data_IF_274399503400
#
_entry.id   IF_274399503400
#
_cell.length_a   1.000
_cell.length_b   1.000
_cell.length_c   1.000
_cell.angle_alpha   90.00
_cell.angle_beta   90.00
_cell.angle_gamma   90.00
#
_symmetry.space_group_name_H-M   'P 1'
#
loop_
_entity.id
_entity.type
_entity.pdbx_description
1 polymer ?
#
# COMPACT_ATOMS: atom_id res chain seq x y z
N UNK A 1 -28.37 19.96 3.33
CA UNK A 1 -28.48 18.37 2.94
C UNK A 1 -27.17 17.60 3.88
N UNK A 2 -27.42 16.63 4.73
CA UNK A 2 -25.91 16.06 5.57
C UNK A 2 -25.60 15.58 4.64
N UNK A 3 -24.20 15.18 5.35
CA UNK A 3 -23.06 14.16 5.12
C UNK A 3 -23.45 13.14 4.57
N UNK A 4 -24.53 12.45 6.00
CA UNK A 4 -25.40 10.78 5.44
C UNK A 4 -25.90 11.22 3.74
N UNK A 5 -27.03 12.19 3.36
CA UNK A 5 -27.68 12.32 2.52
C UNK A 5 -27.14 12.10 1.21
N UNK A 6 -25.78 12.97 1.25
CA UNK A 6 -24.98 13.02 0.11
C UNK A 6 -24.41 11.25 -0.03
N UNK A 7 -23.55 11.18 0.90
CA UNK A 7 -23.24 9.31 0.78
C UNK A 7 -24.52 8.46 0.40
N UNK A 8 -25.62 8.90 0.39
CA UNK A 8 -26.79 7.73 0.00
C UNK A 8 -27.28 8.05 -1.65
N UNK A 9 -27.45 9.53 -1.65
CA UNK A 9 -27.31 9.64 -3.48
C UNK A 9 -26.56 9.70 -4.59
N UNK A 10 -24.70 9.23 -3.68
CA UNK A 10 -23.83 8.85 -4.67
C UNK A 10 -23.99 7.20 -4.43
N UNK A 11 -24.69 6.64 -3.62
CA UNK A 11 -25.46 5.81 -3.77
C UNK A 11 -25.86 5.28 -5.09
N UNK A 12 -26.96 5.68 -5.80
CA UNK A 12 -27.68 6.20 -6.55
C UNK A 12 -27.03 6.23 -7.96
N UNK A 13 -26.24 6.66 -8.12
CA UNK A 13 -25.19 6.33 -9.92
C UNK A 13 -24.28 5.85 -9.75
N UNK A 14 -24.10 4.52 -9.00
CA UNK A 14 -23.06 3.36 -9.79
C UNK A 14 -23.49 2.82 -10.61
N UNK A 15 -22.77 2.57 -11.71
CA UNK A 15 -23.06 1.75 -12.91
C UNK A 15 -21.61 1.86 -12.53
N UNK A 16 -21.35 0.46 -12.01
CA UNK A 16 -20.56 -0.07 -11.63
C UNK A 16 -19.33 -0.28 -12.67
N UNK A 17 -18.01 0.20 -12.18
CA UNK A 17 -17.14 0.45 -13.41
C UNK A 17 -16.55 -1.13 -13.46
N UNK A 18 -17.81 -2.12 -13.68
CA UNK A 18 -17.35 -3.20 -13.77
C UNK A 18 -17.31 -3.23 -15.51
N UNK A 19 -16.15 -4.10 -15.76
CA UNK A 19 -15.81 -3.88 -17.66
C UNK A 19 -17.25 -4.03 -18.29
N UNK A 20 -17.68 -3.66 -18.95
CA UNK A 20 -19.39 -4.08 -20.03
C UNK A 20 -19.01 -5.53 -20.27
N UNK A 21 -20.03 -5.75 -20.09
CA UNK A 21 -19.49 -7.26 -20.91
C UNK A 21 -19.41 -7.58 -22.33
N UNK A 22 -18.26 -7.76 -22.75
CA UNK A 22 -18.82 -8.01 -24.16
C UNK A 22 -19.78 -8.58 -25.13
N UNK A 23 -20.12 -7.78 -26.16
CA UNK A 23 -21.56 -8.29 -26.86
C UNK A 23 -20.65 -9.59 -27.98
N UNK A 24 -20.92 -10.68 -27.27
CA UNK A 24 -20.64 -11.97 -27.88
C UNK A 24 -21.70 -13.00 -27.39
N UNK A 25 -22.40 -13.92 -28.22
CA UNK A 25 -23.80 -14.56 -28.03
C UNK A 25 -23.02 -15.88 -27.33
N UNK A 26 -24.09 -16.24 -26.36
CA UNK A 26 -24.12 -17.40 -25.46
C UNK A 26 -24.00 -18.39 -26.63
N UNK A 27 -24.57 -18.77 -27.44
CA UNK A 27 -24.13 -19.91 -28.55
C UNK A 27 -22.41 -19.88 -29.31
N UNK A 28 -21.59 -18.76 -29.19
CA UNK A 28 -20.91 -18.28 -29.78
C UNK A 28 -19.70 -19.25 -28.65
N UNK A 29 -19.83 -18.26 -27.37
CA UNK A 29 -19.30 -19.27 -26.18
C UNK A 29 -19.60 -20.45 -25.60
N UNK A 30 -20.56 -21.02 -26.18
CA UNK A 30 -20.73 -22.55 -25.75
C UNK A 30 -20.06 -23.59 -26.51
N UNK A 31 -19.64 -23.12 -28.26
CA UNK A 31 -18.67 -23.85 -28.88
C UNK A 31 -17.29 -24.43 -28.24
N UNK A 32 -16.85 -22.63 -27.31
CA UNK A 32 -15.76 -23.15 -26.99
C UNK A 32 -15.87 -22.29 -25.92
N UNK A 33 -15.95 -23.45 -24.35
CA UNK A 33 -16.23 -23.06 -23.08
C UNK A 33 -14.86 -23.99 -22.60
N UNK A 34 -15.08 -23.39 -21.29
CA UNK A 34 -14.52 -23.87 -19.85
C UNK A 34 -15.13 -25.35 -19.24
N UNK A 35 -16.33 -24.50 -18.89
CA UNK A 35 -17.12 -25.13 -18.27
C UNK A 35 -18.75 -24.08 -18.36
N UNK A 36 -19.59 -25.10 -18.70
CA UNK A 36 -21.18 -24.32 -19.24
C UNK A 36 -21.99 -24.87 -18.09
N UNK A 37 -23.51 -24.72 -17.31
CA UNK A 37 -24.54 -25.04 -17.36
C UNK A 37 -25.56 -24.20 -16.75
N UNK A 38 -26.58 -24.22 -15.64
CA UNK A 38 -27.35 -23.57 -15.55
C UNK A 38 -27.34 -23.14 -13.65
N UNK A 39 -27.23 -22.26 -13.23
CA UNK A 39 -27.17 -21.32 -11.84
C UNK A 39 -28.21 -20.71 -12.03
N UNK A 40 -28.93 -20.92 -10.50
CA UNK A 40 -29.47 -20.31 -10.05
C UNK A 40 -29.00 -18.90 -8.98
N UNK A 41 -28.95 -17.41 -9.90
CA UNK A 41 -28.28 -16.14 -9.34
C UNK A 41 -29.38 -15.54 -8.97
N UNK A 42 -28.41 -14.59 -7.80
CA UNK A 42 -28.83 -13.88 -6.57
C UNK A 42 -28.70 -12.02 -7.14
N UNK A 43 -29.65 -11.81 -7.77
CA UNK A 43 -29.49 -9.87 -7.77
C UNK A 43 -28.70 -9.31 -7.08
N UNK A 44 -28.28 -8.23 -7.71
CA UNK A 44 -26.98 -7.47 -6.94
C UNK A 44 -27.41 -6.35 -5.90
N UNK A 45 -28.71 -5.40 -6.68
CA UNK A 45 -29.51 -4.76 -6.06
C UNK A 45 -30.74 -4.79 -5.51
N UNK A 46 -31.66 -5.78 -5.74
CA UNK A 46 -32.73 -6.60 -5.52
C UNK A 46 -32.13 -8.25 -5.45
N UNK A 47 -32.26 -8.81 -4.05
CA UNK A 47 -32.13 -9.68 -4.10
C UNK A 47 -32.98 -11.34 -4.52
N UNK A 48 -33.60 -11.00 -5.57
CA UNK A 48 -34.09 -12.10 -6.52
C UNK A 48 -32.92 -12.96 -6.73
N UNK A 49 -33.67 -14.25 -7.12
CA UNK A 49 -33.09 -15.19 -7.69
C UNK A 49 -33.73 -15.30 -8.81
N UNK A 50 -32.75 -15.61 -9.68
CA UNK A 50 -33.12 -16.14 -11.16
C UNK A 50 -31.94 -17.56 -12.04
N UNK A 51 -32.73 -18.11 -12.54
CA UNK A 51 -31.67 -19.06 -13.13
C UNK A 51 -31.46 -18.36 -14.37
N UNK A 52 -29.85 -18.59 -14.63
CA UNK A 52 -29.26 -18.27 -15.55
C UNK A 52 -27.97 -19.30 -16.37
N UNK A 53 -28.32 -19.41 -17.68
CA UNK A 53 -26.91 -19.92 -18.51
C UNK A 53 -25.73 -19.99 -18.27
N UNK A 54 -25.10 -20.12 -17.69
CA UNK A 54 -24.01 -19.97 -16.89
C UNK A 54 -22.90 -20.29 -17.65
N UNK A 55 -21.43 -19.89 -18.46
CA UNK A 55 -20.69 -19.99 -19.15
C UNK A 55 -19.50 -19.40 -18.78
N UNK A 56 -18.55 -20.51 -18.40
CA UNK A 56 -17.08 -20.46 -17.75
C UNK A 56 -16.00 -19.62 -19.32
N UNK A 57 -15.63 -19.26 -19.32
CA UNK A 57 -14.27 -18.88 -20.40
C UNK A 57 -13.20 -17.89 -20.60
N UNK A 58 -12.01 -18.44 -20.63
CA UNK A 58 -10.63 -17.75 -20.10
C UNK A 58 -10.73 -16.80 -19.01
N UNK A 59 -10.86 -17.15 -18.00
CA UNK A 59 -11.20 -16.58 -16.62
C UNK A 59 -12.24 -15.38 -16.42
N UNK A 60 -13.40 -16.04 -17.27
CA UNK A 60 -14.74 -14.94 -17.05
C UNK A 60 -15.94 -15.80 -17.47
N UNK A 61 -16.58 -15.52 -16.24
CA UNK A 61 -18.47 -16.68 -16.22
C UNK A 61 -19.18 -15.46 -17.11
N UNK A 62 -19.84 -15.88 -17.97
CA UNK A 62 -21.07 -15.41 -18.45
C UNK A 62 -21.90 -15.61 -17.80
N UNK A 63 -23.28 -15.06 -18.14
CA UNK A 63 -24.53 -15.59 -17.29
C UNK A 63 -25.80 -14.54 -18.83
N UNK A 64 -26.37 -15.28 -19.21
CA UNK A 64 -27.81 -15.27 -19.87
C UNK A 64 -29.01 -15.65 -19.85
N UNK A 65 -30.05 -15.29 -20.24
CA UNK A 65 -31.40 -15.64 -19.84
C UNK A 65 -31.60 -17.12 -20.70
N UNK A 66 -30.93 -17.07 -21.95
CA UNK A 66 -31.71 -17.97 -23.05
C UNK A 66 -30.11 -18.83 -23.70
N UNK A 67 -30.01 -19.39 -24.46
CA UNK A 67 -28.68 -19.98 -25.39
C UNK A 67 -29.06 -19.30 -26.75
N UNK A 68 -30.13 -18.60 -26.96
CA UNK A 68 -30.44 -17.70 -28.42
C UNK A 68 -29.95 -16.34 -27.81
N UNK A 69 -29.51 -15.86 -26.61
CA UNK A 69 -29.04 -14.33 -26.82
C UNK A 69 -27.92 -14.04 -27.58
N UNK A 70 -27.55 -12.96 -28.11
CA UNK A 70 -26.63 -12.22 -28.05
C UNK A 70 -25.90 -11.44 -27.60
N UNK A 71 -26.16 -11.57 -26.36
CA UNK A 71 -25.54 -10.80 -25.38
C UNK A 71 -25.50 -11.03 -24.10
N UNK A 72 -25.03 -11.59 -23.20
CA UNK A 72 -24.90 -11.55 -21.71
C UNK A 72 -25.37 -9.98 -21.09
N UNK A 73 -26.18 -11.01 -19.76
CA UNK A 73 -26.89 -10.17 -18.96
C UNK A 73 -26.30 -9.88 -18.12
N UNK A 74 -24.81 -10.08 -17.90
CA UNK A 74 -23.28 -9.87 -17.30
C UNK A 74 -22.13 -11.23 -17.43
N UNK A 75 -21.11 -10.60 -16.70
CA UNK A 75 -19.81 -11.13 -16.74
C UNK A 75 -19.15 -11.01 -15.34
N UNK A 76 -18.40 -11.90 -14.45
CA UNK A 76 -17.70 -12.20 -13.92
C UNK A 76 -16.11 -12.39 -13.95
N UNK A 77 -15.64 -11.31 -13.84
CA UNK A 77 -14.30 -11.83 -13.75
C UNK A 77 -13.95 -12.34 -12.75
N UNK A 78 -12.90 -13.63 -12.74
CA UNK A 78 -12.65 -14.68 -11.66
C UNK A 78 -11.61 -15.01 -11.53
N UNK A 79 -10.54 -14.33 -12.35
CA UNK A 79 -8.89 -14.17 -12.48
C UNK A 79 -8.82 -13.49 -10.87
N UNK A 80 -7.73 -14.31 -10.77
CA UNK A 80 -7.32 -14.29 -9.19
C UNK A 80 -8.48 -14.17 -7.81
N UNK A 81 -9.73 -14.36 -8.55
CA UNK A 81 -10.73 -14.84 -7.84
C UNK A 81 -11.04 -15.93 -6.63
N UNK A 82 -11.45 -16.23 -5.79
CA UNK A 82 -11.61 -17.38 -4.91
C UNK A 82 -13.72 -17.63 -5.16
N UNK A 83 -13.49 -19.18 -5.13
CA UNK A 83 -15.27 -19.65 -5.47
C UNK A 83 -15.16 -20.32 -4.02
N UNK A 84 -15.92 -20.32 -3.32
CA UNK A 84 -15.97 -21.28 -2.05
C UNK A 84 -18.27 -21.82 -2.25
N UNK A 85 -17.82 -23.00 -1.30
CA UNK A 85 -19.11 -23.42 -1.25
C UNK A 85 -19.95 -22.57 0.24
N UNK A 86 -21.32 -22.42 0.19
CA UNK A 86 -22.21 -21.44 0.55
C UNK A 86 -22.99 -22.00 0.63
N UNK A 87 -23.32 -22.08 2.43
CA UNK A 87 -25.01 -22.34 2.63
C UNK A 87 -26.00 -21.72 2.05
N UNK A 88 -26.83 -21.20 1.04
CA UNK A 88 -27.56 -19.79 1.18
C UNK A 88 -28.60 -19.91 1.98
N UNK A 89 -29.84 -21.08 1.90
CA UNK A 89 -30.74 -20.84 2.49
C UNK A 89 -31.38 -22.36 2.25
N UNK A 90 -32.45 -23.05 3.55
CA UNK A 90 -32.83 -24.02 3.72
C UNK A 90 -33.31 -24.69 2.45
N UNK A 91 -33.57 -23.87 1.33
CA UNK A 91 -33.70 -23.96 -0.36
C UNK A 91 -32.57 -24.13 -1.06
N UNK A 92 -31.53 -23.65 -1.09
CA UNK A 92 -30.77 -23.31 -1.42
C UNK A 92 -29.16 -23.85 -0.64
N UNK A 93 -29.21 -25.22 -0.17
CA UNK A 93 -28.40 -25.97 0.59
C UNK A 93 -26.80 -26.20 -0.32
N UNK A 94 -26.99 -26.10 -1.68
CA UNK A 94 -25.89 -26.09 -2.71
C UNK A 94 -25.27 -25.19 -3.28
N UNK A 95 -24.72 -24.08 -2.28
CA UNK A 95 -24.83 -22.74 -3.27
C UNK A 95 -23.12 -22.50 -3.19
N UNK A 96 -22.82 -21.78 -3.96
CA UNK A 96 -21.41 -21.14 -3.92
C UNK A 96 -21.42 -19.69 -4.26
N UNK A 97 -20.39 -19.01 -3.79
CA UNK A 97 -20.09 -17.90 -3.42
C UNK A 97 -18.60 -17.23 -3.97
N UNK A 98 -18.61 -16.30 -5.42
CA UNK A 98 -17.42 -15.57 -5.86
C UNK A 98 -17.60 -14.78 -5.45
N UNK A 99 -16.00 -14.15 -4.38
CA UNK A 99 -16.21 -13.04 -3.29
C UNK A 99 -15.11 -12.15 -4.61
N UNK A 100 -15.74 -10.84 -4.97
CA UNK A 100 -15.10 -10.07 -5.95
C UNK A 100 -14.76 -8.77 -4.81
N UNK A 101 -13.93 -7.81 -5.21
CA UNK A 101 -13.33 -6.72 -4.36
C UNK A 101 -14.93 -5.71 -4.61
N UNK A 102 -15.69 -5.96 -5.42
CA UNK A 102 -17.18 -4.93 -5.59
C UNK A 102 -18.12 -5.46 -4.65
N UNK A 103 -18.32 -6.52 -4.71
CA UNK A 103 -19.50 -7.37 -3.83
C UNK A 103 -19.62 -9.13 -4.45
N UNK A 104 -19.57 -9.58 -3.21
CA UNK A 104 -20.31 -10.88 -3.79
C UNK A 104 -21.01 -11.66 -4.37
N UNK A 105 -20.68 -12.23 -5.22
CA UNK A 105 -21.57 -13.08 -6.36
C UNK A 105 -22.10 -14.52 -5.21
N UNK A 106 -23.74 -14.67 -5.19
CA UNK A 106 -23.67 -15.87 -5.12
C UNK A 106 -24.76 -16.65 -6.25
N UNK A 107 -24.63 -17.90 -5.83
CA UNK A 107 -24.99 -18.97 -7.31
C UNK A 107 -25.28 -19.96 -6.03
N UNK A 108 -26.60 -20.76 -6.93
CA UNK A 108 -27.44 -21.77 -6.27
C UNK A 108 -26.93 -22.88 -7.51
N UNK A 109 -26.36 -24.46 -6.77
CA UNK A 109 -26.39 -25.38 -7.64
C UNK A 109 -27.59 -26.26 -7.83
N UNK A 110 -27.44 -27.42 -8.52
CA UNK A 110 -28.58 -28.31 -8.31
C UNK A 110 -28.44 -29.37 -7.67
N UNK A 111 -27.28 -29.81 -7.12
CA UNK A 111 -27.07 -30.93 -6.17
C UNK A 111 -25.65 -30.36 -5.88
N UNK A 112 -24.96 -31.28 -4.88
CA UNK A 112 -23.91 -31.42 -4.13
C UNK A 112 -22.31 -31.80 -5.35
N UNK A 113 -22.87 -32.50 -6.19
CA UNK A 113 -21.79 -32.71 -7.44
C UNK A 113 -21.11 -31.64 -8.56
N UNK A 114 -22.57 -30.97 -8.97
CA UNK A 114 -22.65 -30.07 -9.95
C UNK A 114 -21.97 -28.70 -8.99
N UNK A 115 -22.10 -28.53 -7.33
CA UNK A 115 -21.26 -27.05 -6.61
C UNK A 115 -20.15 -27.57 -6.65
N UNK A 116 -19.59 -29.10 -6.34
CA UNK A 116 -18.22 -29.35 -6.68
C UNK A 116 -17.86 -29.02 -7.76
N UNK A 117 -18.11 -29.30 -8.82
CA UNK A 117 -17.98 -29.29 -10.13
C UNK A 117 -17.81 -27.81 -10.67
N UNK A 118 -18.47 -26.69 -10.39
CA UNK A 118 -18.23 -25.27 -10.27
C UNK A 118 -17.44 -24.45 -9.56
N UNK A 119 -17.24 -25.18 -8.55
CA UNK A 119 -16.09 -24.76 -7.26
C UNK A 119 -14.64 -24.41 -7.58
N UNK A 120 -14.74 -25.93 -8.37
CA UNK A 120 -13.26 -26.68 -9.10
C UNK A 120 -13.08 -25.93 -10.46
N UNK A 121 -14.14 -25.50 -11.10
CA UNK A 121 -13.93 -25.09 -12.71
C UNK A 121 -13.55 -23.61 -12.20
N UNK A 122 -14.45 -22.84 -11.71
CA UNK A 122 -13.85 -21.15 -11.31
C UNK A 122 -12.32 -21.35 -10.48
N UNK A 123 -12.60 -22.07 -9.89
CA UNK A 123 -11.11 -21.80 -8.95
C UNK A 123 -10.15 -22.10 -10.07
N UNK A 124 -9.90 -23.51 -10.89
CA UNK A 124 -9.17 -23.68 -11.75
C UNK A 124 -8.77 -22.90 -12.67
N UNK A 125 -10.38 -21.94 -13.83
CA UNK A 125 -9.78 -21.27 -14.60
C UNK A 125 -9.41 -19.62 -13.62
N UNK A 126 -9.90 -19.68 -13.01
CA UNK A 126 -9.03 -18.25 -11.85
C UNK A 126 -7.86 -18.37 -11.49
N UNK A 127 -7.30 -19.42 -11.58
CA UNK A 127 -5.32 -20.13 -11.65
C UNK A 127 -4.83 -19.90 -12.71
N UNK A 128 -5.63 -20.40 -13.80
CA UNK A 128 -5.01 -20.57 -15.14
C UNK A 128 -4.59 -19.07 -15.91
N UNK A 129 -5.58 -17.78 -15.23
CA UNK A 129 -5.34 -16.83 -15.83
C UNK A 129 -5.44 -15.71 -15.40
N UNK A 130 -4.41 -16.19 -14.31
CA UNK A 130 -3.69 -14.94 -13.07
C UNK A 130 -2.72 -15.47 -13.03
N UNK A 131 -1.36 -14.47 -12.31
CA UNK A 131 -0.30 -14.85 -12.09
C UNK A 131 -0.13 -14.22 -10.51
N UNK A 132 -1.75 -13.71 -9.95
CA UNK A 132 -1.87 -13.64 -8.54
C UNK A 132 -2.73 -13.88 -8.14
N UNK A 133 -3.17 -13.97 -6.67
CA UNK A 133 -4.49 -14.05 -6.31
C UNK A 133 -5.08 -12.63 -5.48
N UNK A 134 -6.45 -12.14 -5.80
CA UNK A 134 -6.99 -11.45 -4.68
C UNK A 134 -7.36 -11.62 -3.24
N UNK A 135 -7.19 -11.24 -2.30
CA UNK A 135 -7.95 -11.59 -0.57
C UNK A 135 -8.69 -10.32 -0.47
N UNK A 136 -9.82 -10.44 -0.73
CA UNK A 136 -10.49 -9.14 -0.33
C UNK A 136 -10.49 -9.04 1.21
N UNK A 137 -10.37 -8.08 1.75
CA UNK A 137 -10.89 -7.35 3.15
C UNK A 137 -11.90 -6.25 2.87
N UNK A 138 -13.24 -6.57 4.11
CA UNK A 138 -14.31 -5.92 4.06
C UNK A 138 -14.15 -5.07 5.84
N UNK A 139 -14.11 -4.29 5.86
CA UNK A 139 -14.32 -3.64 7.39
C UNK A 139 -15.68 -3.57 7.80
N UNK A 140 -16.98 -3.69 7.48
CA UNK A 140 -17.73 -3.80 8.04
C UNK A 140 -18.15 -4.98 7.82
N UNK A 141 -17.59 -6.39 8.70
CA UNK A 141 -17.84 -7.10 9.03
C UNK A 141 -18.77 -8.26 8.24
N UNK A 142 -18.69 -7.98 6.87
CA UNK A 142 -19.82 -8.70 6.45
C UNK A 142 -19.79 -10.47 6.32
N UNK A 143 -20.26 -10.66 6.51
CA UNK A 143 -20.76 -12.50 6.40
C UNK A 143 -20.24 -12.77 4.51
N UNK A 144 -20.11 -12.29 3.83
CA UNK A 144 -19.96 -12.69 2.81
C UNK A 144 -18.38 -12.22 2.17
N UNK A 145 -17.34 -11.47 2.98
CA UNK A 145 -16.18 -11.85 3.29
C UNK A 145 -15.18 -12.44 3.84
N UNK A 146 -14.13 -13.21 3.58
CA UNK A 146 -12.93 -14.10 4.47
C UNK A 146 -12.28 -13.01 5.38
N UNK A 147 -11.57 -11.76 4.95
CA UNK A 147 -10.46 -11.24 5.69
C UNK A 147 -11.44 -9.68 5.71
N UNK A 148 -11.88 -9.47 7.46
CA UNK A 148 -12.04 -8.43 7.81
C UNK A 148 -10.61 -7.59 8.87
N UNK A 149 -9.29 -7.75 8.57
CA UNK A 149 -8.19 -7.26 9.44
C UNK A 149 -6.96 -7.92 8.21
N UNK A 150 -6.66 -6.33 7.89
CA UNK A 150 -5.17 -6.13 6.49
C UNK A 150 -3.96 -7.27 7.21
N UNK A 151 -3.54 -7.32 8.56
CA UNK A 151 -2.61 -8.22 8.61
C UNK A 151 -2.66 -9.34 8.54
N UNK A 152 -3.88 -9.86 8.67
CA UNK A 152 -4.81 -11.14 7.81
C UNK A 152 -4.45 -11.37 7.16
N UNK A 153 -4.88 -10.89 6.28
CA UNK A 153 -5.30 -11.01 4.80
C UNK A 153 -3.22 -11.01 4.21
N UNK A 154 -2.51 -10.14 4.47
CA UNK A 154 -1.44 -9.54 4.64
C UNK A 154 -0.33 -11.33 4.69
N UNK A 155 -0.93 -11.47 5.73
CA UNK A 155 0.32 -13.11 6.42
C UNK A 155 -0.49 -14.03 5.35
N UNK A 156 -1.43 -14.32 5.03
CA UNK A 156 -2.28 -15.35 4.25
C UNK A 156 -1.64 -15.11 2.89
N UNK A 157 -1.39 -13.80 2.08
CA UNK A 157 -0.98 -13.46 0.81
C UNK A 157 0.15 -14.23 0.14
N UNK A 158 0.60 -15.02 -0.49
CA UNK A 158 2.08 -15.18 -1.67
C UNK A 158 2.68 -13.68 -1.85
N UNK A 159 3.38 -13.85 -2.30
CA UNK A 159 4.29 -13.26 -2.83
C UNK A 159 3.72 -13.00 -4.34
N UNK A 160 3.48 -11.50 -4.62
CA UNK A 160 2.83 -11.10 -5.90
C UNK A 160 1.76 -11.11 -5.48
N UNK A 161 0.77 -11.47 -4.27
CA UNK A 161 -0.59 -11.46 -4.38
C UNK A 161 -1.05 -10.36 -4.28
N UNK A 162 -2.48 -10.02 -4.03
CA UNK A 162 -2.69 -8.66 -4.26
C UNK A 162 -4.30 -8.70 -2.88
N UNK A 163 -4.31 -7.54 -1.99
CA UNK A 163 -4.90 -7.77 -0.91
C UNK A 163 -5.49 -6.15 -1.01
N UNK A 164 -6.60 -6.91 -1.30
CA UNK A 164 -7.92 -5.73 -2.22
C UNK A 164 -8.71 -5.30 -0.94
N UNK A 165 -9.00 -3.79 -0.81
CA UNK A 165 -9.45 -3.42 0.62
C UNK A 165 -11.03 -2.83 -0.20
N UNK A 166 -12.26 -3.56 0.28
CA UNK A 166 -13.23 -2.44 -0.32
C UNK A 166 -13.31 -0.97 0.57
N UNK A 167 -14.44 -0.37 0.19
CA UNK A 167 -14.93 1.28 0.68
C UNK A 167 -14.97 0.81 1.98
N UNK A 168 -14.30 1.66 3.34
CA UNK A 168 -14.82 1.82 4.18
C UNK A 168 -13.57 2.37 5.16
N UNK A 169 -13.53 2.39 6.70
CA UNK A 169 -13.05 3.22 7.27
C UNK A 169 -12.11 1.71 8.11
N UNK A 170 -11.41 1.21 8.09
CA UNK A 170 -10.48 0.41 8.68
C UNK A 170 -9.35 0.75 9.46
N UNK A 171 -10.05 0.91 10.91
CA UNK A 171 -9.35 0.92 12.48
C UNK A 171 -7.98 -0.22 12.28
N UNK A 172 -6.97 0.22 12.27
CA UNK A 172 -6.28 -0.42 12.69
C UNK A 172 -5.24 -0.43 13.87
N UNK A 173 -5.58 -1.39 15.13
CA UNK A 173 -5.09 -0.94 16.29
C UNK A 173 -3.62 -1.27 16.41
N UNK A 174 -3.18 -1.83 15.89
CA UNK A 174 -1.47 -2.60 15.77
C UNK A 174 -1.04 -1.85 14.20
N UNK A 175 0.57 -1.30 14.18
CA UNK A 175 1.20 -1.08 13.21
C UNK A 175 1.25 -2.38 12.27
N UNK A 176 0.23 -2.35 10.62
CA UNK A 176 0.54 -3.58 9.84
C UNK A 176 1.41 -3.61 8.94
N UNK A 177 3.26 -4.95 9.32
CA UNK A 177 3.73 -5.22 8.88
C UNK A 177 3.86 -6.03 7.13
N UNK A 178 4.34 -5.49 6.57
CA UNK A 178 4.66 -6.31 5.13
C UNK A 178 6.04 -6.32 4.87
N UNK A 179 6.18 -8.09 5.14
CA UNK A 179 7.34 -8.61 4.52
C UNK A 179 7.94 -8.58 3.40
N UNK A 180 7.11 -8.84 2.72
CA UNK A 180 6.85 -9.84 1.95
C UNK A 180 6.57 -8.55 0.08
N UNK A 181 6.58 -9.12 -1.09
CA UNK A 181 6.08 -7.98 -2.48
C UNK A 181 4.66 -8.29 -2.54
N UNK A 182 4.24 -7.40 -2.41
CA UNK A 182 2.68 -7.49 -2.46
C UNK A 182 2.01 -6.23 -3.03
N UNK A 183 0.91 -6.30 -3.51
CA UNK A 183 0.01 -4.97 -3.91
C UNK A 183 -1.17 -5.32 -2.62
N UNK A 184 -1.22 -3.77 -1.83
CA UNK A 184 -1.96 -3.37 -1.09
C UNK A 184 -2.96 -2.42 -1.97
N UNK A 185 -4.38 -2.64 -2.70
CA UNK A 185 -5.23 -1.66 -3.23
C UNK A 185 -6.86 -1.20 -2.98
N UNK A 186 -6.38 -0.44 -2.63
CA UNK A 186 -8.17 0.47 -2.44
C UNK A 186 -8.93 0.00 -3.65
N UNK A 187 -9.97 -0.63 -3.77
CA UNK A 187 -11.63 -0.44 -5.03
C UNK A 187 -11.75 0.84 -4.76
N UNK A 188 -12.29 1.06 -6.18
CA UNK A 188 -12.73 2.80 -6.87
C UNK A 188 -11.66 3.93 -6.99
N UNK A 189 -11.86 4.77 -7.89
CA UNK A 189 -11.28 5.36 -8.83
C UNK A 189 -10.97 6.75 -7.89
N UNK A 190 -11.96 6.85 -6.49
CA UNK A 190 -12.24 7.81 -5.69
C UNK A 190 -11.25 7.48 -4.12
N UNK A 191 -10.05 7.93 -4.25
CA UNK A 191 -9.20 7.33 -3.03
C UNK A 191 -9.92 8.09 -1.88
N UNK A 192 -10.82 8.42 -1.71
CA UNK A 192 -11.45 9.67 -0.85
C UNK A 192 -12.16 8.04 0.12
N UNK A 193 -12.36 6.79 -0.30
CA UNK A 193 -13.59 6.11 0.41
C UNK A 193 -12.73 4.76 0.80
N UNK A 194 -11.60 4.74 0.90
CA UNK A 194 -10.57 3.12 1.31
C UNK A 194 -10.16 4.37 2.66
N UNK A 195 -9.89 4.45 3.79
CA UNK A 195 -9.53 5.16 4.76
C UNK A 195 -8.53 3.66 6.06
N UNK A 196 -7.46 3.85 6.07
CA UNK A 196 -6.60 3.51 6.60
C UNK A 196 -5.72 4.17 7.67
N UNK A 197 -6.81 3.84 8.99
CA UNK A 197 -6.68 4.45 10.34
C UNK A 197 -6.46 4.10 11.10
N UNK A 198 -5.06 5.08 12.06
CA UNK A 198 -4.25 4.07 13.03
C UNK A 198 -4.93 4.52 14.40
N UNK A 199 -5.05 3.29 15.11
CA UNK A 199 -5.38 3.72 16.44
C UNK A 199 -4.44 4.80 17.42
N UNK A 200 -5.03 4.76 18.27
CA UNK A 200 -4.21 6.20 19.41
C UNK A 200 -2.64 5.71 20.02
N UNK A 201 -2.45 4.51 19.69
CA UNK A 201 -1.39 3.86 20.32
C UNK A 201 0.23 3.22 19.01
N UNK A 202 -0.48 3.20 17.98
CA UNK A 202 0.24 2.72 16.87
C UNK A 202 1.13 4.05 16.30
N UNK A 203 2.09 3.61 16.24
CA UNK A 203 3.96 4.45 16.11
C UNK A 203 3.79 4.61 14.70
N UNK A 204 2.79 3.63 13.53
CA UNK A 204 3.15 3.62 11.94
C UNK A 204 1.63 2.99 11.49
N UNK A 205 1.02 3.56 10.91
CA UNK A 205 -0.22 2.64 10.49
C UNK A 205 0.63 1.57 9.16
N UNK A 206 1.28 1.34 8.77
CA UNK A 206 1.67 0.68 7.56
C UNK A 206 3.51 0.96 7.59
N UNK A 207 4.03 -0.43 7.73
CA UNK A 207 5.40 -0.58 7.86
C UNK A 207 5.80 -2.02 6.91
N UNK A 208 6.55 -1.73 6.09
CA UNK A 208 7.35 -2.30 5.16
C UNK A 208 8.94 -2.23 5.80
N UNK A 209 8.51 -3.87 6.07
CA UNK A 209 9.94 -4.23 6.58
C UNK A 209 10.78 -5.80 5.95
N UNK A 210 11.21 -5.91 4.75
CA UNK A 210 11.61 -7.06 4.20
C UNK A 210 12.22 -8.38 5.26
N UNK A 211 12.90 -7.11 6.15
CA UNK A 211 14.02 -8.47 7.34
C UNK A 211 13.17 -8.45 8.69
N UNK A 212 13.46 -10.14 8.89
CA UNK A 212 13.04 -10.49 10.04
C UNK A 212 13.93 -10.00 11.33
N UNK A 213 13.19 -10.05 12.18
CA UNK A 213 14.18 -9.13 13.56
C UNK A 213 14.91 -10.13 13.45
N UNK A 214 16.51 -9.54 14.45
CA UNK A 214 17.62 -10.44 14.31
C UNK A 214 18.57 -11.47 13.99
N UNK A 215 18.51 -11.07 12.61
CA UNK A 215 19.01 -11.51 11.47
C UNK A 215 20.59 -11.07 11.22
N UNK A 216 21.58 -12.58 11.33
CA UNK A 216 23.00 -12.50 10.97
C UNK A 216 23.48 -11.93 9.85
N UNK A 217 24.37 -11.25 9.43
CA UNK A 217 24.85 -10.52 8.46
C UNK A 217 24.62 -12.00 7.21
N UNK A 218 24.97 -13.03 7.58
CA UNK A 218 24.70 -14.12 6.47
C UNK A 218 23.51 -14.52 6.00
N UNK A 219 22.83 -14.02 7.04
CA UNK A 219 21.15 -14.44 6.87
C UNK A 219 20.50 -13.29 6.03
N UNK A 220 20.96 -11.99 6.03
CA UNK A 220 20.57 -10.96 4.97
C UNK A 220 21.25 -10.83 4.07
N UNK A 221 22.56 -11.77 3.67
CA UNK A 221 22.88 -12.15 2.07
C UNK A 221 21.99 -13.07 1.78
N UNK A 222 21.62 -13.95 2.19
CA UNK A 222 20.90 -15.34 2.20
C UNK A 222 19.82 -14.42 1.38
N UNK A 223 19.34 -13.68 2.45
CA UNK A 223 17.47 -12.97 1.89
C UNK A 223 17.84 -12.17 0.57
N UNK A 224 19.02 -11.78 0.51
CA UNK A 224 19.47 -10.74 -0.66
C UNK A 224 19.60 -11.31 -2.04
N UNK A 225 20.08 -12.65 -1.90
CA UNK A 225 19.95 -13.71 -2.52
C UNK A 225 18.62 -14.66 -3.27
N UNK A 226 17.68 -14.38 -2.49
CA UNK A 226 16.09 -14.84 -2.27
C UNK A 226 14.90 -13.35 -3.13
N UNK A 227 15.58 -12.46 -2.80
CA UNK A 227 15.18 -11.02 -2.90
C UNK A 227 14.69 -10.90 -4.23
N UNK A 228 13.95 -11.30 -5.23
CA UNK A 228 13.74 -11.48 -6.91
C UNK A 228 12.85 -9.95 -6.97
N UNK A 229 13.81 -8.85 -6.50
CA UNK A 229 13.51 -7.62 -6.71
C UNK A 229 12.22 -7.12 -6.87
N UNK A 230 11.39 -7.54 -6.19
CA UNK A 230 9.72 -7.22 -5.66
C UNK A 230 9.71 -6.27 -4.91
N UNK A 231 8.41 -5.87 -5.55
CA UNK A 231 7.99 -4.11 -4.55
C UNK A 231 6.96 -4.54 -3.93
N UNK A 232 6.95 -3.62 -2.54
CA UNK A 232 5.67 -3.58 -2.19
C UNK A 232 4.65 -2.46 -2.71
N UNK A 233 3.31 -2.80 -2.79
CA UNK A 233 2.59 -1.55 -4.13
C UNK A 233 1.02 -1.11 -3.35
N UNK A 234 1.38 -0.01 -3.19
CA UNK A 234 -0.16 0.82 -2.38
C UNK A 234 -0.45 1.81 -3.15
N UNK A 235 -1.59 1.22 -3.71
CA UNK A 235 -2.63 1.89 -4.72
C UNK A 235 -4.43 2.15 -4.19
N UNK A 236 -4.81 3.68 -4.37
CA UNK A 236 -5.92 4.19 -4.46
C UNK A 236 -6.30 4.05 -2.66
N UNK A 237 -5.08 4.41 -1.65
CA UNK A 237 -5.43 4.70 -0.94
C UNK A 237 -5.61 5.29 0.62
N UNK A 238 -5.97 5.92 1.15
CA UNK A 238 -6.09 7.35 2.06
C UNK A 238 -5.84 6.81 3.67
N UNK A 239 -4.38 6.67 3.93
CA UNK A 239 -3.90 6.62 5.24
C UNK A 239 -4.00 8.22 5.88
N UNK A 240 -4.69 7.97 7.34
CA UNK A 240 -4.64 9.01 8.09
C UNK A 240 -4.28 8.47 9.89
N UNK A 241 -3.07 9.11 10.13
CA UNK A 241 -2.61 8.85 11.16
C UNK A 241 -3.11 9.61 12.71
N UNK A 242 -4.12 9.02 13.32
CA UNK A 242 -4.47 9.50 14.31
C UNK A 242 -4.20 9.21 15.46
N UNK A 243 -3.34 9.49 16.51
CA UNK A 243 -2.50 9.37 17.59
C UNK A 243 -3.30 10.34 18.67
N UNK A 244 -3.73 9.94 19.93
CA UNK A 244 -4.18 10.75 20.63
C UNK A 244 -2.92 11.72 21.16
N UNK A 245 -3.49 13.09 21.17
CA UNK A 245 -2.54 13.92 22.06
C UNK A 245 -2.06 13.49 23.29
N UNK A 246 -2.26 12.81 23.99
CA UNK A 246 -2.35 12.64 25.37
C UNK A 246 -1.35 11.06 25.12
N UNK A 247 -0.84 10.30 24.44
CA UNK A 247 -0.84 9.04 24.21
C UNK A 247 0.64 8.89 23.46
N UNK A 248 1.62 10.06 23.66
CA UNK A 248 2.83 9.85 22.61
C UNK A 248 4.13 10.95 23.16
N UNK A 249 4.76 9.67 23.90
CA UNK A 249 6.30 9.96 24.08
C UNK A 249 7.39 9.96 23.00
N UNK A 250 6.48 9.64 21.68
CA UNK A 250 7.01 9.45 20.38
C UNK A 250 6.82 10.35 19.18
N UNK A 251 6.36 11.55 19.47
CA UNK A 251 5.91 12.47 18.42
C UNK A 251 6.85 12.52 17.22
N UNK A 252 7.99 12.68 17.54
CA UNK A 252 9.34 12.74 16.31
C UNK A 252 9.19 11.27 15.20
N UNK A 253 8.92 10.05 15.69
CA UNK A 253 8.99 9.15 15.17
C UNK A 253 7.64 8.57 14.37
N UNK A 254 6.50 8.86 14.72
CA UNK A 254 5.74 8.63 14.48
C UNK A 254 5.26 9.03 12.69
N UNK A 255 4.22 8.07 11.71
CA UNK A 255 4.45 8.27 10.45
C UNK A 255 3.45 7.63 9.84
N UNK A 256 2.60 7.69 9.14
CA UNK A 256 1.66 7.03 8.14
C UNK A 256 2.32 5.87 7.77
N UNK A 257 2.96 5.79 6.92
CA UNK A 257 4.00 4.90 6.35
C UNK A 257 5.67 4.60 6.68
N UNK A 258 5.89 3.73 7.23
CA UNK A 258 7.25 3.59 7.67
C UNK A 258 8.00 2.11 6.70
N UNK A 259 8.93 2.85 5.63
CA UNK A 259 9.33 2.19 5.00
C UNK A 259 11.26 1.84 5.64
N UNK A 260 11.73 0.66 6.12
CA UNK A 260 12.80 0.51 6.88
C UNK A 260 13.80 -0.45 5.48
N UNK A 261 13.27 -1.05 4.93
CA UNK A 261 13.62 -2.19 3.77
C UNK A 261 12.94 -2.34 2.56
N UNK A 262 13.86 -3.02 1.81
CA UNK A 262 13.08 -3.13 0.48
C UNK A 262 12.24 -1.93 -0.72
N UNK A 263 11.98 -2.68 -1.61
CA UNK A 263 11.19 -1.45 -2.32
C UNK A 263 9.85 -1.19 -2.17
N UNK A 264 9.33 -0.44 -2.01
CA UNK A 264 8.05 0.34 -2.22
C UNK A 264 7.91 1.63 -3.34
N UNK A 265 6.40 1.02 -3.39
CA UNK A 265 5.73 2.03 -4.64
C UNK A 265 4.73 2.22 -4.26
N UNK A 266 4.34 3.79 -4.13
CA UNK A 266 2.75 4.60 -4.12
C UNK A 266 2.33 5.05 -5.06
N UNK A 267 0.74 4.62 -5.41
CA UNK A 267 0.16 4.83 -6.58
C UNK A 267 -1.51 5.67 -6.36
N UNK A 268 -1.38 6.95 -6.56
CA UNK A 268 -2.94 7.83 -5.61
C UNK A 268 -3.12 7.39 -4.48
N UNK A 269 -2.22 7.45 -3.48
CA UNK A 269 -2.37 7.24 -1.80
C UNK A 269 -2.45 8.62 -1.48
N UNK A 270 -2.97 8.90 -0.53
CA UNK A 270 -3.37 9.91 -0.02
C UNK A 270 -2.94 9.89 1.68
N UNK A 271 -1.76 10.73 2.01
CA UNK A 271 -0.99 11.00 3.05
C UNK A 271 -1.31 11.79 4.18
N UNK A 272 -2.25 11.55 5.28
CA UNK A 272 -2.04 12.50 6.14
C UNK A 272 -2.35 12.36 8.16
N UNK A 273 -0.88 12.97 8.52
CA UNK A 273 -0.61 12.20 9.79
C UNK A 273 -1.00 14.00 10.69
N UNK A 274 -1.86 13.67 11.74
CA UNK A 274 -2.81 14.31 12.26
C UNK A 274 -1.32 14.79 13.42
N UNK A 275 -0.46 14.09 13.79
CA UNK A 275 0.21 14.71 14.71
C UNK A 275 2.65 13.90 14.03
N UNK A 276 2.06 12.96 13.36
CA UNK A 276 3.73 13.12 12.62
C UNK A 276 3.92 13.63 11.13
N UNK A 277 4.60 12.56 10.08
CA UNK A 277 5.52 12.96 9.05
C UNK A 277 4.15 11.48 8.05
N UNK A 278 4.10 12.10 7.33
CA UNK A 278 3.30 11.14 5.96
C UNK A 278 4.36 10.38 5.48
N UNK A 279 5.28 10.21 5.33
CA UNK A 279 6.03 9.08 5.10
C UNK A 279 7.75 9.07 5.91
N UNK A 280 7.93 8.19 6.55
CA UNK A 280 9.74 8.38 6.80
C UNK A 280 10.53 7.06 6.23
N UNK A 281 11.14 6.95 5.31
CA UNK A 281 11.92 5.83 4.74
C UNK A 281 13.57 5.75 5.61
N UNK A 282 13.75 5.25 5.85
CA UNK A 282 15.32 5.04 6.69
C UNK A 282 16.01 3.34 6.62
N UNK A 283 16.76 3.53 6.54
CA UNK A 283 17.55 2.33 6.37
C UNK A 283 18.20 1.32 7.80
N UNK A 284 17.82 0.30 7.77
CA UNK A 284 17.87 -0.51 8.74
C UNK A 284 18.96 -0.86 9.46
N UNK A 285 19.61 -1.03 8.19
CA UNK A 285 21.09 -2.20 8.00
C UNK A 285 22.37 -0.44 7.83
N UNK A 286 22.06 0.75 8.08
CA UNK A 286 22.48 1.83 7.90
C UNK A 286 23.96 1.67 9.13
N UNK A 287 24.63 1.90 8.49
CA UNK A 287 26.14 1.82 9.79
C UNK A 287 26.35 3.23 8.94
N UNK A 288 26.53 4.51 9.69
CA UNK A 288 27.34 6.02 9.60
C UNK A 288 28.68 5.44 9.44
N UNK A 289 29.68 5.52 8.47
CA UNK A 289 31.39 6.22 8.85
C UNK A 289 31.66 7.03 9.44
N UNK A 290 32.43 6.10 10.47
CA UNK A 290 33.18 6.71 11.43
C UNK A 290 33.96 8.08 11.22
N UNK A 291 33.50 8.34 11.82
CA UNK A 291 34.03 10.19 11.62
C UNK A 291 35.31 9.65 12.82
N UNK A 292 36.55 9.64 11.84
CA UNK A 292 38.07 9.84 12.28
C UNK A 292 38.15 10.88 13.22
N UNK A 293 37.41 11.10 14.43
CA UNK A 293 38.36 12.07 15.21
C UNK A 293 39.78 12.51 15.79
N UNK A 294 40.32 12.75 14.92
CA UNK A 294 41.93 12.89 15.49
C UNK A 294 41.62 14.56 15.25
N UNK A 295 40.82 15.14 16.52
CA UNK A 295 41.06 16.08 17.14
C UNK A 295 40.29 16.91 18.38
N UNK A 296 40.62 15.99 19.72
CA UNK A 296 40.39 16.37 20.70
C UNK A 296 41.25 16.41 21.65
N UNK A 297 41.73 17.59 21.76
CA UNK A 297 42.87 18.11 22.67
C UNK A 297 42.61 17.87 24.22
N UNK A 298 43.86 17.24 24.82
CA UNK A 298 43.68 16.88 26.48
C UNK A 298 43.14 18.29 26.85
N UNK A 299 41.94 17.82 27.86
CA UNK A 299 41.27 18.79 29.08
C UNK A 299 41.24 17.67 29.85
N UNK A 300 41.93 17.59 30.87
CA UNK A 300 42.24 16.52 32.36
C UNK A 300 41.01 17.50 33.35
N UNK A 301 40.43 17.10 34.05
CA UNK A 301 39.84 17.45 35.38
C UNK A 301 38.65 15.88 35.92
N UNK A 302 38.91 15.60 37.21
CA UNK A 302 37.84 14.34 37.13
C UNK A 302 36.59 15.17 38.44
N UNK A 303 35.61 14.22 37.91
CA UNK A 303 34.55 14.28 38.93
C UNK A 303 33.87 12.76 38.89
N UNK A 304 33.78 12.26 40.04
CA UNK A 304 32.91 11.14 40.73
C UNK A 304 31.17 11.16 40.14
N UNK A 305 30.90 9.99 39.39
CA UNK A 305 29.59 9.42 39.95
C UNK A 305 29.63 8.09 39.32
N UNK A 306 29.68 7.14 40.37
CA UNK A 306 29.12 5.83 39.92
C UNK A 306 27.76 5.62 39.32
N UNK A 307 27.32 4.79 38.48
CA UNK A 307 26.00 4.34 38.07
C UNK A 307 26.60 2.70 37.77
N UNK A 308 25.70 1.86 38.22
CA UNK A 308 25.81 0.08 37.98
C UNK A 308 26.01 -0.34 36.83
N UNK A 309 26.79 -1.50 36.87
CA UNK A 309 26.45 -2.12 35.52
C UNK A 309 25.56 -2.83 35.08
N UNK A 310 25.24 -2.88 33.93
CA UNK A 310 24.70 -3.59 32.78
C UNK A 310 24.92 -3.83 31.52
N UNK A 311 26.17 -5.04 31.86
CA UNK A 311 26.98 -5.18 30.28
C UNK A 311 26.38 -6.08 29.77
N UNK A 312 25.65 -5.58 28.65
CA UNK A 312 25.40 -6.26 27.25
C UNK A 312 27.07 -5.78 26.51
N UNK A 313 27.62 -6.79 26.19
CA UNK A 313 28.81 -6.35 25.23
C UNK A 313 28.36 -5.96 24.08
N UNK A 314 29.06 -5.06 23.46
CA UNK A 314 28.91 -4.40 22.10
C UNK A 314 29.07 -5.17 21.33
N UNK A 315 28.02 -5.44 20.10
CA UNK A 315 28.12 -6.09 18.61
C UNK A 315 30.02 -5.95 18.74
N UNK A 316 30.39 -7.53 17.72
CA UNK A 316 31.82 -7.08 17.81
C UNK A 316 31.96 -6.58 16.37
N UNK A 317 33.20 -5.59 16.45
CA UNK A 317 33.42 -4.59 15.41
C UNK A 317 33.78 -5.32 14.34
N UNK A 318 32.82 -4.87 13.17
CA UNK A 318 32.87 -5.28 11.55
C UNK A 318 34.49 -5.10 11.44
N UNK A 319 34.96 -6.07 10.34
CA UNK A 319 36.34 -5.76 10.27
C UNK A 319 36.40 -4.84 9.12
N UNK A 320 37.09 -3.84 9.09
CA UNK A 320 37.47 -2.78 7.87
C UNK A 320 37.99 -3.89 6.68
N UNK A 321 37.00 -3.94 5.69
CA UNK A 321 37.14 -4.15 4.48
C UNK A 321 36.87 -3.21 3.33
N UNK A 322 38.09 -2.90 2.56
CA UNK A 322 38.04 -2.16 1.55
C UNK A 322 36.94 -2.36 0.44
N UNK A 323 36.11 -1.04 0.21
CA UNK A 323 34.79 -1.44 -0.82
C UNK A 323 34.30 -2.68 -2.22
N UNK A 324 33.67 -3.39 -0.51
CA UNK A 324 32.48 -3.87 -0.63
C UNK A 324 31.19 -4.00 -0.73
N UNK A 325 30.25 -4.04 -1.96
CA UNK A 325 29.24 -3.47 -2.34
C UNK A 325 28.48 -3.92 -1.19
N UNK A 326 27.29 -3.08 -1.16
CA UNK A 326 26.98 -2.85 0.28
C UNK A 326 25.88 -4.16 0.38
N UNK A 327 25.38 -4.88 1.64
CA UNK A 327 24.86 -6.34 2.30
C UNK A 327 23.58 -6.68 1.64
N UNK A 328 22.76 -5.34 1.41
CA UNK A 328 21.38 -5.14 0.78
C UNK A 328 21.48 -3.82 -0.46
N UNK A 329 21.04 -4.00 -1.26
CA UNK A 329 19.93 -2.65 -1.53
C UNK A 329 19.46 -2.25 -0.75
N UNK A 330 20.14 -0.38 -0.92
CA UNK A 330 18.73 0.58 0.43
C UNK A 330 18.06 0.51 -0.17
N UNK A 331 16.65 1.04 1.12
CA UNK A 331 15.77 0.88 0.76
C UNK A 331 15.39 2.22 -0.39
N UNK A 332 14.44 1.22 -1.12
CA UNK A 332 13.57 2.39 -2.41
C UNK A 332 12.21 2.74 -1.86
N UNK A 333 12.00 4.00 -2.21
CA UNK A 333 10.65 4.58 -2.49
C UNK A 333 10.46 5.02 -3.86
N UNK A 334 9.31 5.18 -4.31
CA UNK A 334 8.76 5.22 -5.72
C UNK A 334 7.14 6.33 -5.42
N UNK A 335 6.88 7.12 -5.71
CA UNK A 335 5.49 7.74 -5.53
C UNK A 335 5.52 8.47 -6.70
N UNK A 336 4.35 7.77 -7.55
CA UNK A 336 3.54 8.81 -8.26
C UNK A 336 2.44 9.51 -8.19
N UNK A 337 1.54 10.41 -8.34
CA UNK A 337 0.29 10.56 -8.17
C UNK A 337 -0.34 10.81 -6.72
N UNK A 338 0.42 11.04 -6.15
CA UNK A 338 0.58 10.90 -4.63
C UNK A 338 0.16 12.27 -3.87
N UNK A 339 -0.96 12.33 -2.82
CA UNK A 339 -1.06 13.39 -2.21
C UNK A 339 -0.59 12.89 -0.35
N UNK A 340 0.48 14.39 -0.12
CA UNK A 340 0.92 14.31 1.09
C UNK A 340 0.89 16.02 1.78
N UNK A 341 -0.39 15.36 2.76
CA UNK A 341 -1.03 17.07 3.09
C UNK A 341 -1.39 17.05 4.38
N UNK A 342 -1.28 17.88 5.35
CA UNK A 342 -1.86 18.58 6.53
C UNK A 342 -1.11 17.44 7.26
N UNK A 343 0.45 17.32 7.13
CA UNK A 343 1.12 16.50 8.70
C UNK A 343 1.68 17.73 9.32
N UNK A 344 1.64 17.08 10.60
CA UNK A 344 2.22 17.94 11.61
C UNK A 344 3.47 18.08 11.55
N UNK A 345 4.21 17.59 10.81
CA UNK A 345 5.72 17.56 11.22
C UNK A 345 6.03 17.85 9.20
N UNK A 346 6.55 17.08 9.11
CA UNK A 346 7.22 16.90 7.19
C UNK A 346 6.26 16.14 6.58
N UNK A 347 5.92 16.09 5.42
CA UNK A 347 5.57 15.83 4.42
C UNK A 347 5.50 14.25 4.50
N UNK A 348 7.19 14.15 3.87
CA UNK A 348 7.98 12.68 4.14
C UNK A 348 9.65 13.05 4.78
N UNK A 349 10.00 12.06 5.71
CA UNK A 349 11.64 12.08 6.15
C UNK A 349 12.31 11.05 5.27
N UNK A 350 13.11 11.55 4.67
CA UNK A 350 14.13 10.31 4.15
C UNK A 350 15.80 10.14 5.18
N UNK A 351 16.12 9.02 5.79
CA UNK A 351 17.23 9.52 6.27
C UNK A 351 17.91 8.24 5.89
N UNK A 352 19.44 8.35 5.84
CA UNK A 352 20.44 7.11 6.24
C UNK A 352 20.12 7.03 4.38
N UNK A 353 21.24 5.31 4.22
CA UNK A 353 21.47 5.62 2.77
C UNK A 353 19.97 4.83 1.88
N UNK A 354 19.39 5.71 1.79
CA UNK A 354 17.81 5.44 0.94
C UNK A 354 17.69 5.89 -0.56
N UNK A 355 16.89 5.30 -1.27
CA UNK A 355 16.61 5.94 -2.85
C UNK A 355 15.62 6.15 -2.93
N UNK A 356 14.82 7.64 -3.04
CA UNK A 356 13.39 7.96 -3.48
C UNK A 356 13.34 8.57 -4.80
N UNK A 357 11.82 7.97 -5.57
CA UNK A 357 11.51 9.13 -6.90
C UNK A 357 10.50 9.19 -6.72
N UNK A 358 10.13 10.40 -6.55
CA UNK A 358 8.33 11.11 -6.78
C UNK A 358 8.22 11.99 -8.00
N UNK A 359 7.50 11.70 -8.49
CA UNK A 359 6.61 12.20 -9.93
C UNK A 359 5.27 12.86 -9.54
N UNK A 360 4.90 13.63 -10.37
CA UNK A 360 3.64 14.33 -10.41
C UNK A 360 2.78 14.27 -8.92
N UNK A 361 3.52 14.18 -8.11
CA UNK A 361 2.70 14.61 -6.27
C UNK A 361 2.60 15.64 -6.13
N UNK A 362 1.85 15.65 -5.42
CA UNK A 362 1.29 16.86 -4.28
C UNK A 362 1.49 16.64 -3.11
N UNK A 363 2.39 18.12 -2.47
CA UNK A 363 2.68 18.59 -0.99
C UNK A 363 2.00 19.27 -0.88
N UNK A 364 1.16 19.51 0.10
CA UNK A 364 0.14 20.70 0.91
C UNK A 364 0.24 21.01 2.17
N UNK A 365 0.76 22.16 2.68
CA UNK A 365 -0.29 22.34 4.37
C UNK A 365 0.62 21.56 5.16
N UNK A 366 1.55 21.22 5.09
CA UNK A 366 2.80 20.53 6.46
C UNK A 366 2.69 21.15 6.89
N UNK A 367 2.87 21.13 8.50
CA UNK A 367 3.15 22.16 9.62
C UNK A 367 4.86 21.83 9.80
N UNK A 368 5.63 21.09 8.84
CA UNK A 368 7.00 21.10 8.75
C UNK A 368 7.62 21.61 7.13
N UNK A 369 8.83 21.01 6.99
CA UNK A 369 8.83 20.60 5.61
C UNK A 369 7.89 19.67 4.74
N UNK A 370 7.88 19.77 3.28
CA UNK A 370 7.30 19.21 2.47
C UNK A 370 8.02 17.79 2.61
N UNK A 371 9.55 18.05 2.13
CA UNK A 371 10.73 16.69 2.10
C UNK A 371 11.81 17.31 3.04
N UNK A 372 11.80 16.60 4.63
CA UNK A 372 13.46 16.60 4.67
C UNK A 372 14.43 15.04 4.45
N UNK A 373 15.53 15.52 3.60
CA UNK A 373 16.07 14.36 3.17
C UNK A 373 17.51 14.71 4.02
N UNK A 374 18.15 13.69 4.79
CA UNK A 374 19.38 13.70 5.56
C UNK A 374 20.02 12.03 5.37
N UNK A 375 21.49 12.26 5.55
CA UNK A 375 22.47 11.48 5.80
C UNK A 375 22.49 10.15 4.94
N UNK A 376 23.09 10.61 4.01
CA UNK A 376 23.49 10.16 2.65
C UNK A 376 22.48 9.41 1.27
N UNK A 377 20.76 9.57 1.84
CA UNK A 377 20.06 9.36 1.48
C UNK A 377 19.93 10.29 -0.37
N UNK A 378 19.50 9.78 -1.24
CA UNK A 378 18.97 10.72 -2.22
C UNK A 378 17.89 10.52 -2.69
N UNK A 379 17.94 12.08 -3.84
CA UNK A 379 16.29 11.92 -4.43
C UNK A 379 16.50 12.29 -6.27
N UNK A 380 15.45 11.67 -6.34
CA UNK A 380 14.65 12.27 -7.68
C UNK A 380 13.43 13.22 -7.95
N UNK A 381 12.76 14.03 -7.72
CA UNK A 381 11.92 15.02 -7.94
C UNK A 381 11.42 15.62 -9.22
N UNK A 382 10.82 15.05 -9.92
CA UNK A 382 9.86 15.43 -11.02
C UNK A 382 8.43 16.09 -11.01
N UNK A 383 8.34 17.15 -11.41
CA UNK A 383 6.76 17.58 -12.08
C UNK A 383 5.65 17.88 -10.76
N UNK A 384 6.05 18.05 -9.30
CA UNK A 384 5.09 17.93 -8.29
C UNK A 384 5.41 19.49 -7.98
N UNK A 385 4.36 19.46 -7.20
CA UNK A 385 3.61 21.15 -6.41
C UNK A 385 3.81 21.04 -4.92
N UNK A 386 4.55 21.63 -4.77
CA UNK A 386 4.77 22.16 -3.42
C UNK A 386 4.25 22.89 -2.53
N UNK A 387 3.03 23.07 -1.82
CA UNK A 387 2.74 24.89 -1.48
C UNK A 387 2.01 24.99 -0.10
N UNK A 388 2.42 25.77 0.49
CA UNK A 388 1.37 26.02 1.85
C UNK A 388 2.46 25.83 3.19
N UNK A 389 3.57 24.86 2.97
CA UNK A 389 4.51 24.71 3.90
C UNK A 389 4.75 25.32 5.28
N UNK A 390 4.76 25.28 6.27
CA UNK A 390 5.13 26.25 7.21
C UNK A 390 6.88 26.30 7.20
N UNK A 391 7.42 25.56 7.13
CA UNK A 391 9.42 25.63 6.90
C UNK A 391 9.46 25.40 5.33
N UNK A 392 10.66 24.55 4.61
CA UNK A 392 10.66 24.59 3.40
C UNK A 392 9.93 23.50 2.76
N UNK A 393 10.00 24.00 1.39
CA UNK A 393 9.63 22.45 0.45
C UNK A 393 10.29 21.64 0.77
N UNK A 394 11.67 21.67 0.32
CA UNK A 394 12.90 20.62 0.00
C UNK A 394 14.15 21.03 0.97
N UNK A 395 14.36 20.03 2.10
CA UNK A 395 15.85 20.05 2.48
C UNK A 395 16.57 19.19 2.56
N UNK A 396 17.67 19.38 2.32
CA UNK A 396 19.07 18.29 1.83
C UNK A 396 20.41 18.81 3.21
N UNK A 397 20.37 17.54 3.73
CA UNK A 397 21.40 17.80 4.66
C UNK A 397 22.29 16.59 4.81
N UNK A 398 23.45 16.71 4.67
CA UNK A 398 24.71 15.15 4.61
C UNK A 398 23.98 14.43 3.30
N UNK A 399 23.45 14.82 2.20
CA UNK A 399 22.67 14.04 1.59
C UNK A 399 23.61 13.41 0.05
N UNK A 400 23.07 12.38 -0.14
CA UNK A 400 23.82 12.00 -1.90
C UNK A 400 23.65 12.93 -2.82
N UNK A 401 24.15 12.64 -4.28
CA UNK A 401 23.68 13.81 -5.25
C UNK A 401 21.76 13.45 -5.44
N UNK A 402 21.48 14.54 -5.92
CA UNK A 402 19.77 14.57 -6.08
C UNK A 402 19.13 15.51 -7.36
N UNK A 403 18.39 15.01 -7.83
CA UNK A 403 17.45 15.97 -8.91
C UNK A 403 16.03 16.27 -8.50
N UNK A 404 16.07 17.61 -8.56
CA UNK A 404 15.09 18.36 -8.50
C UNK A 404 14.83 19.27 -9.73
N UNK A 405 13.41 18.67 -10.52
CA UNK A 405 13.40 19.57 -11.58
C UNK A 405 12.25 19.52 -12.12
N UNK A 406 11.52 20.73 -12.71
CA UNK A 406 9.94 20.61 -13.38
C UNK A 406 8.96 20.88 -12.62
N UNK A 407 9.45 21.22 -11.03
CA UNK A 407 8.54 21.54 -10.17
C UNK A 407 7.64 22.51 -9.65
N UNK A 408 6.63 22.82 -9.48
CA UNK A 408 6.63 24.02 -8.54
C UNK A 408 5.84 24.48 -7.37
N UNK A 409 6.75 25.19 -6.76
CA UNK A 409 7.16 25.47 -5.39
C UNK A 409 6.20 27.00 -5.10
N UNK A 410 5.32 27.57 -4.21
CA UNK A 410 4.75 28.30 -3.40
C UNK A 410 4.01 28.73 -2.14
N UNK A 411 4.37 29.76 -1.68
CA UNK A 411 4.14 30.03 -0.33
C UNK A 411 4.84 29.34 0.47
N UNK A 412 5.60 28.98 0.49
CA UNK A 412 6.73 27.71 1.70
C UNK A 412 7.11 28.68 2.53
N UNK A 413 7.10 28.48 3.85
CA UNK A 413 7.86 28.73 4.75
C UNK A 413 7.30 30.43 5.21
N UNK A 414 8.43 31.12 6.38
CA UNK A 414 8.18 31.87 6.33
C UNK A 414 8.15 33.42 5.49
N UNK A 415 6.96 33.92 4.90
CA UNK A 415 7.05 34.93 4.37
C UNK A 415 6.84 34.35 3.10
N UNK A 416 6.97 33.02 2.53
CA UNK A 416 6.33 32.76 1.65
C UNK A 416 7.32 31.97 0.45
N UNK A 417 9.05 32.00 1.13
CA UNK A 417 9.79 32.14 -0.29
C UNK A 417 10.65 30.87 0.40
N UNK A 418 10.69 30.05 1.32
CA UNK A 418 11.73 28.91 1.88
C UNK A 418 10.89 28.09 1.15
N UNK A 419 11.62 27.85 0.19
CA UNK A 419 11.23 26.91 -1.17
C UNK A 419 12.50 25.27 -0.89
N UNK A 420 13.89 25.57 -1.45
CA UNK A 420 14.76 24.61 -1.49
C UNK A 420 16.21 25.16 -0.34
N UNK A 421 16.44 24.34 0.71
CA UNK A 421 17.86 24.49 1.61
C UNK A 421 18.25 23.36 1.30
N UNK A 422 19.44 23.67 0.70
CA UNK A 422 20.97 22.60 0.73
C UNK A 422 21.84 23.30 1.76
N UNK A 423 21.88 22.24 3.11
CA UNK A 423 23.39 22.47 3.50
C UNK A 423 24.81 22.65 3.34
N UNK A 424 25.44 22.78 3.69
CA UNK A 424 27.03 22.77 2.94
C UNK A 424 27.84 21.64 3.36
N UNK A 425 27.14 20.80 3.87
CA UNK A 425 27.58 19.45 3.94
C UNK A 425 26.63 18.33 2.48
N UNK A 426 26.22 19.02 2.10
CA UNK A 426 24.92 17.23 1.28
C UNK A 426 25.78 17.96 0.00
N UNK A 427 25.54 17.03 -0.72
CA UNK A 427 26.05 16.46 -2.16
C UNK A 427 25.66 17.55 -2.97
N UNK A 428 26.58 17.86 -4.18
CA UNK A 428 25.91 19.03 -5.19
C UNK A 428 24.06 18.00 -5.99
N UNK A 429 23.42 19.28 -5.71
CA UNK A 429 22.26 18.98 -6.09
C UNK A 429 21.89 19.89 -7.66
N UNK A 430 21.13 18.80 -8.63
CA UNK A 430 20.74 19.19 -9.93
C UNK A 430 19.61 20.37 -9.74
N UNK A 431 19.39 21.11 -10.00
CA UNK A 431 18.13 22.18 -10.02
C UNK A 431 17.79 22.37 -10.87
N UNK A 432 16.86 22.11 -11.93
CA UNK A 432 16.69 22.36 -13.41
C UNK A 432 14.36 22.49 -13.49
N UNK A 433 14.59 24.32 -14.49
CA UNK A 433 12.85 24.25 -14.33
C UNK A 433 12.20 23.96 -13.64
N UNK A 434 12.27 24.68 -11.89
CA UNK A 434 11.85 24.46 -11.24
C UNK A 434 10.86 25.97 -11.22
N UNK A 435 9.62 26.44 -10.76
CA UNK A 435 9.03 27.46 -10.81
C UNK A 435 8.41 27.65 -8.93
N UNK A 436 9.46 29.27 -8.85
CA UNK A 436 9.57 29.53 -7.78
C UNK A 436 8.35 30.79 -7.53
N UNK A 437 7.26 30.49 -7.34
CA UNK A 437 6.11 31.61 -6.92
C UNK A 437 5.63 32.22 -5.80
#
# INVERSE_FOLDING_TARGET
>A
MSSQDKVKKAGKKWKEIVEEPPKVSASELMRDHDFVGTLTKRGGSIKTWHERLCILHQGKLYYYVSQKDTKPKGMINVQGLTCQAAELNYKKKFGIKIISPHRTYYLACEDENDQSNWIKEINDSSVRNSDYRLHVVDPDFSEDCTFHDIQRAVDFAKEGDHVVLRSGIYKVPETVVIKKPLTIRGVYPDSSLVHIASSDSSKSILRVDSFNENLTIQQLEKQRLLDGGGSVKFEHVTLTQNAARDSILFYESASCLEIVSGSCTLQHVHLRASYGVGVTVKNRLYIPPVKNTTDAAVSTTPSTASIESNTQPPPPPLPSTGSKKPICDPPKLIMTECHVEFNKLHGMRLEDDTLCEVTKSLFQKNDGNAILCKGEASMRIERSVFSGHTRNAIVLESTKTSTICGNKMQLNGPGGKSHIHIAEDAAPCALEENDFL
#
